data_IF_806387877724
#
_entry.id   IF_806387877724
#
_cell.length_a   1.000
_cell.length_b   1.000
_cell.length_c   1.000
_cell.angle_alpha   90.00
_cell.angle_beta   90.00
_cell.angle_gamma   90.00
#
_symmetry.space_group_name_H-M   'P 1'
#
loop_
_entity.id
_entity.type
_entity.pdbx_description
1 polymer ?
#
# COMPACT_ATOMS: atom_id res chain seq x y z
N UNK A 1 -9.92 1.14 4.54
CA UNK A 1 -11.36 2.66 5.03
C UNK A 1 -11.45 3.83 4.35
N UNK A 2 -12.55 4.22 4.39
CA UNK A 2 -13.06 5.26 3.39
C UNK A 2 -12.51 6.75 4.65
N UNK A 3 -11.94 7.37 4.19
CA UNK A 3 -11.16 8.34 5.45
C UNK A 3 -11.32 9.83 4.12
N UNK A 4 -12.11 10.92 4.72
CA UNK A 4 -12.21 12.02 4.30
C UNK A 4 -10.31 12.87 4.25
N UNK A 5 -9.33 12.12 5.01
CA UNK A 5 -8.04 12.77 5.35
C UNK A 5 -7.40 11.22 5.37
N UNK A 6 -5.99 11.51 5.23
CA UNK A 6 -5.63 10.22 5.35
C UNK A 6 -5.33 8.86 6.01
N UNK A 7 -5.21 7.48 5.68
CA UNK A 7 -5.07 6.23 5.91
C UNK A 7 -4.34 6.39 7.29
N UNK A 8 -3.40 6.65 7.24
CA UNK A 8 -1.58 6.60 7.45
C UNK A 8 -1.11 8.04 8.06
N UNK A 9 -1.11 8.76 9.12
CA UNK A 9 -0.45 9.56 9.01
C UNK A 9 0.62 9.37 10.28
N UNK A 10 2.03 10.04 10.29
CA UNK A 10 2.63 9.64 11.32
C UNK A 10 3.39 10.91 11.19
N UNK A 11 3.31 11.73 13.04
CA UNK A 11 4.30 12.60 13.31
C UNK A 11 5.38 12.17 14.17
N UNK A 12 6.75 11.94 13.43
CA UNK A 12 7.32 11.84 14.61
C UNK A 12 7.09 10.34 14.66
N UNK A 13 8.62 9.60 15.63
CA UNK A 13 8.52 8.41 16.23
C UNK A 13 9.09 7.18 15.02
N UNK A 14 8.90 5.80 15.40
CA UNK A 14 9.18 4.77 14.67
C UNK A 14 8.20 4.17 14.10
N UNK A 15 8.12 3.91 13.00
CA UNK A 15 6.79 2.58 12.81
C UNK A 15 7.77 1.58 11.62
N UNK A 16 6.93 0.73 11.50
CA UNK A 16 6.95 -0.11 10.31
C UNK A 16 5.91 -0.29 9.72
N UNK A 17 5.51 -0.53 8.63
CA UNK A 17 4.38 -1.66 7.80
C UNK A 17 4.90 -2.32 6.77
N UNK A 18 4.39 -3.75 7.22
CA UNK A 18 5.21 -4.76 5.60
C UNK A 18 3.55 -5.46 5.80
N UNK A 19 3.33 -6.27 4.18
CA UNK A 19 2.56 -6.53 3.80
C UNK A 19 0.81 -6.50 3.99
N UNK A 20 0.97 -4.92 4.09
CA UNK A 20 -0.15 -3.81 4.26
C UNK A 20 -0.73 -3.46 2.73
N UNK A 21 -2.28 -3.52 2.73
CA UNK A 21 -2.80 -2.76 1.93
C UNK A 21 -3.30 -1.41 2.44
N UNK A 22 -2.92 -0.44 2.17
CA UNK A 22 -3.19 0.78 2.48
C UNK A 22 -4.32 1.12 1.63
N UNK A 23 -5.55 1.71 1.64
CA UNK A 23 -6.65 1.91 -0.06
C UNK A 23 -7.64 3.18 0.82
N UNK A 24 -8.14 4.05 -0.05
CA UNK A 24 -8.52 5.36 0.14
C UNK A 24 -9.58 5.24 -0.97
N UNK A 25 -10.67 4.77 -0.99
CA UNK A 25 -11.97 4.79 -2.16
C UNK A 25 -13.01 5.74 -1.46
N UNK A 26 -12.33 7.19 -0.13
CA UNK A 26 -13.48 8.14 -0.33
C UNK A 26 -13.91 8.98 -1.56
N UNK A 27 -15.37 9.20 -1.32
CA UNK A 27 -16.10 9.91 -2.54
C UNK A 27 -17.22 10.97 -2.32
N UNK A 28 -17.39 11.20 -1.35
CA UNK A 28 -18.58 11.80 -0.54
C UNK A 28 -17.96 13.31 -0.28
N UNK A 29 -16.60 13.53 -0.46
CA UNK A 29 -15.98 14.96 -0.18
C UNK A 29 -14.81 14.67 -0.83
N UNK A 30 -13.85 15.97 -1.40
CA UNK A 30 -12.17 16.02 -1.21
C UNK A 30 -11.58 15.71 -0.34
N UNK A 31 -10.69 14.37 -0.67
CA UNK A 31 -9.81 13.88 0.50
C UNK A 31 -8.64 15.10 0.43
N UNK A 32 -8.15 15.25 1.81
CA UNK A 32 -7.51 16.18 2.12
C UNK A 32 -6.30 15.05 2.51
N UNK A 33 -5.18 15.32 2.22
CA UNK A 33 -3.72 14.86 2.06
C UNK A 33 -3.71 13.76 0.87
N UNK A 34 -2.73 12.97 1.58
CA UNK A 34 -2.82 11.57 0.94
C UNK A 34 -2.68 10.02 1.67
N UNK A 35 -2.98 9.13 0.87
CA UNK A 35 -3.15 7.89 1.90
C UNK A 35 -2.39 7.48 3.09
N UNK A 36 -1.08 8.09 2.63
CA UNK A 36 0.30 8.08 3.49
C UNK A 36 0.63 9.67 4.11
N UNK A 37 0.82 9.98 4.95
CA UNK A 37 1.35 11.38 5.23
C UNK A 37 2.17 11.16 6.35
N UNK A 38 3.44 12.13 6.02
CA UNK A 38 4.14 12.14 6.92
C UNK A 38 4.75 13.79 7.43
N UNK A 39 4.85 13.81 8.27
CA UNK A 39 5.19 14.94 9.49
C UNK A 39 6.34 14.83 10.50
N UNK A 40 6.72 15.72 10.45
CA UNK A 40 8.18 15.73 11.47
C UNK A 40 7.64 16.91 12.78
N UNK A 41 6.71 17.82 12.18
CA UNK A 41 6.16 18.07 13.59
C UNK A 41 4.91 18.54 13.55
N UNK A 42 4.41 18.20 15.16
CA UNK A 42 3.23 18.52 15.49
C UNK A 42 2.25 19.62 15.02
N UNK A 43 0.70 19.42 15.69
CA UNK A 43 -0.25 20.35 15.53
C UNK A 43 0.45 21.91 16.07
N UNK A 44 1.30 21.38 17.21
CA UNK A 44 1.58 22.78 18.50
C UNK A 44 3.38 23.09 17.70
N UNK A 45 3.76 22.63 16.14
CA UNK A 45 4.87 22.96 15.86
C UNK A 45 6.73 22.24 16.93
N UNK A 46 6.06 21.02 17.16
CA UNK A 46 7.16 20.60 17.92
C UNK A 46 7.58 19.53 17.49
N UNK A 47 8.62 19.64 16.83
CA UNK A 47 9.47 18.92 15.99
C UNK A 47 9.83 17.57 16.66
N UNK A 48 9.76 16.10 15.77
CA UNK A 48 9.85 14.94 16.39
C UNK A 48 10.67 14.25 15.02
N UNK A 49 11.55 13.67 15.12
CA UNK A 49 12.04 12.83 14.19
C UNK A 49 11.45 11.57 13.59
N UNK A 50 11.66 10.86 12.53
CA UNK A 50 10.98 9.97 12.13
C UNK A 50 11.57 9.28 11.68
N UNK A 51 11.53 7.65 12.00
CA UNK A 51 11.99 6.19 11.31
C UNK A 51 10.61 5.92 10.52
N UNK A 52 10.49 5.23 9.75
CA UNK A 52 9.59 4.52 8.96
C UNK A 52 9.93 3.79 7.51
N UNK A 53 9.58 2.58 8.09
CA UNK A 53 10.21 1.78 6.58
C UNK A 53 8.45 1.36 6.43
N UNK A 54 8.30 0.91 5.13
CA UNK A 54 6.79 0.51 4.08
C UNK A 54 7.27 -0.52 3.27
N UNK A 55 6.88 -1.64 4.19
CA UNK A 55 7.99 -3.01 2.91
C UNK A 55 6.73 -4.25 2.07
N UNK A 56 6.85 -3.99 1.26
CA UNK A 56 5.90 -5.01 0.20
C UNK A 56 4.17 -4.79 0.54
N UNK A 57 4.19 -3.30 0.13
CA UNK A 57 2.56 -2.64 0.60
C UNK A 57 2.24 -2.14 -0.47
N UNK A 58 0.66 -1.96 -0.85
CA UNK A 58 -0.05 -1.75 -1.69
C UNK A 58 -0.49 -0.46 -1.31
N UNK A 59 -0.41 1.11 -1.86
CA UNK A 59 -0.86 2.04 -1.68
C UNK A 59 -1.63 2.89 -2.59
N UNK A 60 -2.50 2.79 -2.67
CA UNK A 60 -3.53 3.18 -3.74
C UNK A 60 -5.04 3.67 -3.60
N UNK A 61 -5.50 3.98 -3.79
CA UNK A 61 -6.89 5.53 -3.96
C UNK A 61 -7.00 6.22 -4.83
N UNK A 62 -8.61 7.03 -4.34
CA UNK A 62 -8.43 8.21 -4.77
C UNK A 62 -7.85 9.52 -4.80
N UNK A 63 -7.08 9.75 -4.10
CA UNK A 63 -5.90 10.61 -3.65
C UNK A 63 -4.69 10.37 -4.05
N UNK A 64 -3.66 11.08 -3.59
CA UNK A 64 -2.22 11.28 -3.58
C UNK A 64 -1.56 9.96 -2.76
N UNK A 65 -0.90 8.92 -3.16
CA UNK A 65 -0.16 7.74 -2.52
C UNK A 65 0.43 8.09 -1.26
N UNK A 66 1.56 9.12 -1.41
CA UNK A 66 1.89 9.21 0.07
C UNK A 66 2.72 11.03 -0.22
N UNK A 67 2.53 11.67 1.08
CA UNK A 67 3.30 13.29 1.21
C UNK A 67 4.05 12.88 1.80
N UNK A 68 5.02 13.23 1.58
CA UNK A 68 6.67 13.61 2.11
C UNK A 68 7.31 14.50 2.78
N UNK A 69 6.12 15.45 2.86
CA UNK A 69 6.08 16.95 3.28
C UNK A 69 7.87 17.29 3.57
N UNK A 70 8.28 17.89 4.35
CA UNK A 70 9.69 18.55 4.86
C UNK A 70 10.17 17.26 5.53
N UNK A 71 10.93 16.38 5.23
CA UNK A 71 11.89 15.14 6.21
C UNK A 71 12.89 15.49 6.06
N UNK A 72 13.24 16.69 6.37
CA UNK A 72 15.42 16.64 7.43
C UNK A 72 15.17 15.72 8.34
N UNK A 73 15.93 15.22 8.83
CA UNK A 73 16.27 14.47 9.70
C UNK A 73 15.53 13.57 10.02
N UNK A 74 15.11 12.72 8.85
CA UNK A 74 14.05 11.22 8.67
C UNK A 74 14.77 10.50 7.83
N UNK A 75 14.17 9.16 8.63
CA UNK A 75 14.61 8.01 7.74
C UNK A 75 13.40 7.07 7.01
N UNK A 76 13.08 7.67 5.64
CA UNK A 76 11.93 7.14 5.48
C UNK A 76 12.21 6.40 3.89
N UNK A 77 11.65 4.70 3.83
CA UNK A 77 11.99 4.17 3.08
C UNK A 77 10.42 3.07 2.93
N UNK A 78 10.12 3.40 1.13
CA UNK A 78 9.09 3.02 0.94
C UNK A 78 9.69 1.34 -0.21
N UNK A 79 9.46 0.47 0.03
CA UNK A 79 10.71 -0.58 -0.63
C UNK A 79 9.50 -2.11 -1.20
N UNK A 80 9.89 -2.27 -2.12
CA UNK A 80 8.88 -3.18 -3.38
C UNK A 80 7.59 -3.26 -2.77
N UNK A 81 7.17 -1.83 -3.27
CA UNK A 81 5.33 -1.00 -2.86
C UNK A 81 5.10 -1.17 -4.30
N UNK A 82 3.75 -1.01 -4.12
CA UNK A 82 2.74 -0.77 -5.32
C UNK A 82 2.24 0.88 -5.41
N UNK A 83 2.62 1.70 -6.41
CA UNK A 83 2.13 2.78 -5.99
C UNK A 83 1.07 2.88 -7.56
N UNK A 84 -0.36 3.91 -7.42
CA UNK A 84 -0.84 4.76 -8.07
C UNK A 84 0.03 5.62 -9.04
N UNK A 85 0.40 6.42 -8.40
CA UNK A 85 1.63 7.44 -9.03
C UNK A 85 2.49 7.18 -10.09
N UNK A 86 2.41 7.98 -10.56
CA UNK A 86 3.84 7.95 -11.89
C UNK A 86 5.01 8.09 -11.42
N UNK A 87 6.05 7.66 -10.99
CA UNK A 87 7.16 7.96 -10.29
C UNK A 87 8.21 7.51 -11.09
N UNK A 88 9.57 7.37 -10.55
CA UNK A 88 10.35 6.69 -10.36
C UNK A 88 11.42 6.51 -9.03
N UNK A 89 12.29 5.35 -8.94
CA UNK A 89 12.68 5.19 -7.38
C UNK A 89 13.75 6.36 -7.69
N UNK A 90 13.75 6.31 -6.27
CA UNK A 90 15.21 7.45 -5.45
C UNK A 90 15.91 7.27 -4.28
N UNK A 91 16.06 7.99 -3.48
CA UNK A 91 16.82 7.82 -1.97
C UNK A 91 15.89 6.97 -0.93
N UNK A 92 14.57 7.16 -1.43
CA UNK A 92 13.35 7.09 -0.51
C UNK A 92 12.34 5.80 -0.52
N UNK A 93 12.60 5.41 -2.19
CA UNK A 93 11.65 4.76 -2.68
C UNK A 93 13.09 3.74 -3.24
N UNK A 94 12.39 2.32 -3.27
CA UNK A 94 13.55 1.42 -3.64
C UNK A 94 12.44 0.03 -4.30
N UNK A 95 13.06 -0.33 -5.71
CA UNK A 95 12.68 -1.16 -5.76
C UNK A 95 10.76 -1.15 -6.10
N UNK A 96 10.04 -0.04 -6.06
CA UNK A 96 8.71 0.15 -6.43
C UNK A 96 8.52 -0.04 -7.59
N UNK A 97 7.06 -0.08 -7.67
CA UNK A 97 6.23 -0.46 -8.48
C UNK A 97 5.47 0.75 -8.40
N UNK A 98 5.59 1.86 -10.36
CA UNK A 98 5.06 3.26 -9.85
C UNK A 98 3.82 2.54 -10.99
N UNK A 99 2.75 3.83 -11.13
CA UNK A 99 1.83 3.70 -12.03
C UNK A 99 1.05 1.87 -11.95
N UNK A 100 1.15 1.36 -11.06
CA UNK A 100 0.45 -0.41 -11.38
C UNK A 100 -0.79 -0.01 -10.96
N UNK A 101 -1.69 -0.82 -11.34
CA UNK A 101 -3.16 -1.49 -11.01
C UNK A 101 -3.22 -2.64 -10.07
N UNK A 102 -3.64 -2.57 -8.78
CA UNK A 102 -3.73 -3.92 -8.32
C UNK A 102 -4.46 -4.97 -8.23
N UNK A 103 -5.92 -4.12 -9.09
CA UNK A 103 -7.01 -4.50 -9.53
C UNK A 103 -7.41 -5.68 -8.16
N UNK A 104 -8.19 -4.93 -7.60
CA UNK A 104 -8.72 -5.58 -6.50
C UNK A 104 -9.85 -6.17 -7.57
N UNK A 105 -10.89 -7.35 -6.06
CA UNK A 105 -12.12 -7.68 -6.69
C UNK A 105 -13.18 -6.84 -6.72
N UNK A 106 -13.36 -5.63 -5.41
CA UNK A 106 -14.59 -4.75 -5.40
C UNK A 106 -13.97 -3.47 -4.40
N UNK A 107 -14.42 -2.23 -4.77
CA UNK A 107 -13.45 -1.64 -3.95
C UNK A 107 -14.84 -0.60 -3.91
N UNK A 108 -15.67 -0.72 -4.08
CA UNK A 108 -17.45 -0.14 -3.89
C UNK A 108 -18.30 -0.71 -4.19
N UNK A 109 -19.02 -1.97 -5.17
CA UNK A 109 -19.77 -2.12 -5.47
C UNK A 109 -20.78 -2.79 -3.50
N UNK A 110 -21.86 -2.29 -3.58
CA UNK A 110 -23.12 -2.37 -2.45
C UNK A 110 -22.52 -2.23 -1.23
N UNK A 111 -21.11 -0.98 -1.09
CA UNK A 111 -20.52 -1.13 -0.09
C UNK A 111 -19.59 -2.08 0.81
N UNK A 112 -19.66 -2.76 -0.05
CA UNK A 112 -18.61 -3.94 -0.19
C UNK A 112 -17.12 -3.97 -0.67
N UNK A 113 -15.88 -4.16 0.59
CA UNK A 113 -14.30 -3.45 -0.10
C UNK A 113 -13.97 -4.85 -0.36
N UNK A 114 -13.39 -5.57 -1.22
CA UNK A 114 -12.54 -6.98 -1.33
C UNK A 114 -11.23 -6.55 -2.00
N UNK A 115 -10.19 -6.01 -0.99
CA UNK A 115 -8.39 -5.67 -1.16
C UNK A 115 -8.02 -6.86 -2.04
N UNK A 116 -8.62 -8.07 -2.62
CA UNK A 116 -7.77 -9.76 -2.63
C UNK A 116 -7.40 -9.34 -4.16
N UNK A 117 -6.25 -9.67 -4.66
CA UNK A 117 -5.94 -9.02 -6.30
C UNK A 117 -6.67 -10.49 -6.90
N UNK A 118 -6.72 -9.62 -8.17
CA UNK A 118 -7.35 -10.17 -9.06
C UNK A 118 -6.43 -10.72 -10.34
N UNK A 119 -6.66 -11.99 -11.10
CA UNK A 119 -5.54 -12.34 -11.95
C UNK A 119 -5.13 -10.95 -12.69
N UNK A 120 -3.76 -11.13 -12.86
CA UNK A 120 -3.06 -10.25 -13.85
C UNK A 120 -2.87 -8.34 -12.92
N UNK A 121 -3.01 -8.89 -11.52
CA UNK A 121 -2.95 -7.61 -10.69
C UNK A 121 -0.91 -7.06 -10.22
N UNK A 122 -0.57 -6.16 -10.52
CA UNK A 122 0.81 -5.48 -11.02
C UNK A 122 0.95 -5.96 -9.57
N UNK A 123 0.40 -6.41 -8.37
CA UNK A 123 1.25 -6.47 -7.08
C UNK A 123 1.43 -7.76 -6.99
N UNK A 124 1.00 -8.70 -8.22
CA UNK A 124 1.73 -9.93 -7.99
C UNK A 124 3.50 -10.32 -7.94
N UNK A 125 4.04 -10.97 -6.86
CA UNK A 125 5.13 -11.04 -7.25
C UNK A 125 6.68 -9.72 -7.26
N UNK A 126 5.89 -8.75 -6.71
CA UNK A 126 6.61 -7.11 -6.81
C UNK A 126 7.74 -7.25 -5.31
N UNK A 127 6.75 -8.30 -3.99
CA UNK A 127 7.65 -7.79 -3.03
C UNK A 127 8.74 -8.42 -2.95
N UNK A 128 9.52 -8.58 -1.74
CA UNK A 128 11.10 -9.26 -1.14
C UNK A 128 10.68 -9.73 -0.16
N UNK A 129 10.91 -11.74 -0.67
CA UNK A 129 10.51 -11.96 0.99
C UNK A 129 11.77 -11.58 2.47
N UNK A 130 13.35 -10.80 1.74
CA UNK A 130 13.66 -10.70 3.05
C UNK A 130 13.43 -9.44 3.92
N UNK A 131 12.23 -9.02 3.31
CA UNK A 131 11.42 -7.63 3.91
C UNK A 131 10.09 -8.17 4.52
N UNK A 132 9.89 -9.23 4.44
CA UNK A 132 8.56 -9.90 4.95
C UNK A 132 8.53 -10.38 6.26
N UNK A 133 8.19 -9.89 7.12
CA UNK A 133 8.73 -10.56 8.62
C UNK A 133 7.88 -12.07 8.65
N UNK A 134 8.61 -12.83 9.72
CA UNK A 134 7.93 -14.16 9.85
C UNK A 134 6.63 -13.99 10.24
N UNK A 135 6.18 -13.30 11.28
CA UNK A 135 4.71 -12.96 11.73
C UNK A 135 4.01 -12.54 10.53
N UNK A 136 4.27 -12.58 9.81
CA UNK A 136 3.69 -11.45 8.57
C UNK A 136 3.60 -12.86 7.23
N UNK A 137 4.13 -13.91 7.76
CA UNK A 137 4.24 -15.01 6.27
C UNK A 137 2.86 -15.65 5.69
N UNK A 138 1.93 -16.08 7.14
CA UNK A 138 0.74 -15.63 6.42
C UNK A 138 -0.25 -14.63 5.98
N UNK A 139 -0.91 -14.87 5.25
CA UNK A 139 -2.20 -13.84 4.90
C UNK A 139 -3.19 -13.97 6.21
N UNK A 140 -4.41 -13.46 5.96
CA UNK A 140 -5.50 -13.12 6.58
C UNK A 140 -6.14 -14.53 6.34
N UNK A 141 -5.93 -15.05 5.55
CA UNK A 141 -6.83 -16.07 4.86
C UNK A 141 -5.71 -17.85 5.05
N UNK A 142 -4.94 -17.25 5.81
CA UNK A 142 -3.76 -18.36 6.11
C UNK A 142 -2.96 -19.03 4.99
N UNK A 143 -3.06 -18.00 3.78
CA UNK A 143 -2.20 -18.49 2.71
C UNK A 143 -0.66 -17.81 2.80
N UNK A 144 0.47 -19.11 2.87
CA UNK A 144 1.60 -19.01 2.70
C UNK A 144 2.35 -18.12 2.15
N UNK A 145 2.62 -17.55 1.87
CA UNK A 145 3.78 -15.89 1.11
C UNK A 145 4.34 -16.64 0.53
N UNK A 146 5.22 -17.70 0.94
CA UNK A 146 6.32 -18.41 0.91
C UNK A 146 5.88 -19.72 -0.21
N UNK A 147 5.09 -19.68 -0.46
CA UNK A 147 4.54 -21.05 -1.14
C UNK A 147 5.27 -20.97 -2.30
N UNK A 148 5.16 -19.92 -2.92
CA UNK A 148 5.50 -19.83 -4.70
C UNK A 148 6.73 -18.58 -4.26
N UNK A 149 7.70 -18.36 -6.02
CA UNK A 149 9.26 -18.01 -6.21
C UNK A 149 9.14 -16.34 -5.57
N UNK A 150 7.86 -16.23 -6.02
CA UNK A 150 7.34 -14.19 -5.62
C UNK A 150 6.48 -13.93 -4.52
N UNK A 151 6.56 -12.66 -4.11
CA UNK A 151 5.71 -12.46 -2.90
C UNK A 151 4.96 -11.49 -2.73
N UNK A 152 3.80 -11.41 -3.19
CA UNK A 152 2.60 -10.51 -3.76
C UNK A 152 3.09 -9.39 -2.57
N UNK A 153 2.60 -8.31 -3.40
CA UNK A 153 2.65 -6.88 -2.15
C UNK A 153 1.60 -6.48 -1.66
N UNK A 154 1.15 -6.08 -0.57
CA UNK A 154 -0.05 -5.71 0.62
C UNK A 154 -0.66 -6.87 1.05
N UNK A 155 -1.89 -7.03 1.40
CA UNK A 155 -1.86 -7.80 2.66
C UNK A 155 -2.47 -9.11 1.96
N UNK A 156 -2.65 -9.53 1.09
CA UNK A 156 -3.44 -10.71 0.79
C UNK A 156 -2.42 -11.30 -0.07
N UNK A 157 -2.56 -12.67 -0.36
CA UNK A 157 -2.00 -13.79 -1.24
C UNK A 157 -2.82 -13.46 -2.49
N UNK A 158 -2.13 -13.44 -3.66
CA UNK A 158 -2.71 -13.77 -4.96
C UNK A 158 -3.06 -14.78 -4.91
N UNK A 159 -4.59 -15.48 -5.24
CA UNK A 159 -4.52 -17.16 -5.66
C UNK A 159 -5.01 -16.61 -7.12
N UNK A 160 -4.97 -17.75 -8.08
CA UNK A 160 -5.32 -18.00 -9.26
C UNK A 160 -6.86 -17.81 -9.42
N UNK A 161 -7.71 -17.35 -10.39
CA UNK A 161 -8.96 -17.50 -10.31
C UNK A 161 -9.74 -17.48 -11.50
N UNK A 162 -10.09 -18.78 -11.65
CA UNK A 162 -10.86 -19.03 -12.83
C UNK A 162 -12.21 -18.21 -13.27
N UNK A 163 -12.78 -17.45 -12.75
CA UNK A 163 -14.08 -16.86 -12.85
C UNK A 163 -14.11 -15.37 -13.47
N UNK A 164 -12.74 -15.06 -13.79
CA UNK A 164 -12.27 -13.59 -14.43
C UNK A 164 -12.72 -13.71 -15.92
N UNK A 165 -12.98 -15.38 -16.15
CA UNK A 165 -12.83 -15.03 -17.71
C UNK A 165 -14.45 -15.38 -18.18
N UNK A 166 -15.14 -14.99 -17.45
CA UNK A 166 -17.04 -14.96 -17.68
C UNK A 166 -17.34 -13.98 -17.55
N UNK A 167 -16.35 -12.71 -17.52
CA UNK A 167 -17.05 -10.99 -17.83
C UNK A 167 -17.25 -10.88 -19.26
N UNK A 168 -16.99 -11.11 -20.00
CA UNK A 168 -16.64 -10.79 -21.43
C UNK A 168 -17.57 -11.11 -22.58
N UNK A 169 -18.94 -11.25 -22.07
CA UNK A 169 -20.04 -10.98 -22.89
C UNK A 169 -21.64 -10.51 -22.43
N UNK A 170 -21.60 -9.44 -22.48
CA UNK A 170 -22.90 -8.92 -22.50
C UNK A 170 -22.70 -7.28 -22.86
#
# INVERSE_FOLDING_TARGET
>A
SDAGKSVVGLVGGKARFAQCTMANYYLFAAIEGAIVDFAVQDSVGKYAPLDCKIDNCVIYGNCADVSMGDLTGTSIYLRNCLLKSNGTDDSNFLSCKWGGDPKFYTVREDYIFDYRLKNGSDAIAIGDRQLCPEKARYDRYGKDRFAADGIDAGAYVWVESHDDEKGGSK
#
